data_IF_406622015023
#
_entry.id   IF_406622015023
#
_cell.length_a   1.000
_cell.length_b   1.000
_cell.length_c   1.000
_cell.angle_alpha   90.00
_cell.angle_beta   90.00
_cell.angle_gamma   90.00
#
_symmetry.space_group_name_H-M   'P 1'
#
loop_
_entity.id
_entity.type
_entity.pdbx_description
1 polymer ?
#
# COMPACT_ATOMS: atom_id res chain seq x y z
N UNK A 1 -40.05 -31.37 25.37
CA UNK A 1 -38.42 -30.91 25.17
C UNK A 1 -38.29 -29.75 26.52
N UNK A 2 -36.99 -30.45 26.84
CA UNK A 2 -36.62 -29.68 28.26
C UNK A 2 -36.59 -27.84 27.73
N UNK A 3 -37.05 -27.31 28.52
CA UNK A 3 -36.68 -26.16 28.33
C UNK A 3 -35.06 -25.24 28.16
N UNK A 4 -34.00 -26.16 28.87
CA UNK A 4 -32.89 -26.32 28.35
C UNK A 4 -32.81 -26.37 26.84
N UNK A 5 -33.19 -27.60 26.76
CA UNK A 5 -33.24 -27.72 25.13
C UNK A 5 -33.39 -26.32 24.30
N UNK A 6 -34.45 -26.21 24.32
CA UNK A 6 -34.99 -25.16 23.99
C UNK A 6 -34.04 -23.74 23.75
N UNK A 7 -33.48 -23.23 24.93
CA UNK A 7 -32.54 -22.27 25.30
C UNK A 7 -31.49 -22.38 24.18
N UNK A 8 -30.92 -23.68 24.43
CA UNK A 8 -29.69 -23.98 23.48
C UNK A 8 -29.47 -24.29 22.32
N UNK A 9 -30.67 -24.56 21.44
CA UNK A 9 -30.74 -24.72 19.95
C UNK A 9 -31.30 -23.40 19.53
N UNK A 10 -31.80 -22.57 20.08
CA UNK A 10 -32.06 -21.10 20.39
C UNK A 10 -30.90 -20.51 20.21
N UNK A 11 -30.04 -20.20 20.75
CA UNK A 11 -28.42 -20.11 21.04
C UNK A 11 -27.59 -20.57 19.96
N UNK A 12 -27.48 -21.67 19.75
CA UNK A 12 -27.04 -22.09 18.56
C UNK A 12 -27.56 -21.94 16.82
N UNK A 13 -28.64 -21.49 16.80
CA UNK A 13 -29.57 -20.81 15.49
C UNK A 13 -29.21 -19.45 15.66
N UNK A 14 -29.10 -18.52 16.70
CA UNK A 14 -28.58 -17.59 16.47
C UNK A 14 -26.92 -17.10 16.29
N UNK A 15 -26.22 -17.36 16.81
CA UNK A 15 -24.73 -18.20 16.38
C UNK A 15 -24.65 -18.27 15.00
N UNK A 16 -25.65 -19.30 14.21
CA UNK A 16 -25.00 -19.54 13.06
C UNK A 16 -25.64 -19.02 12.26
N UNK A 17 -26.87 -18.05 12.39
CA UNK A 17 -27.57 -16.82 11.82
C UNK A 17 -26.53 -15.80 11.50
N UNK A 18 -25.66 -15.47 12.55
CA UNK A 18 -24.70 -14.16 12.75
C UNK A 18 -23.40 -14.92 12.40
N UNK A 19 -23.29 -16.02 12.04
CA UNK A 19 -22.02 -16.40 11.53
C UNK A 19 -22.05 -16.52 9.87
N UNK A 20 -23.00 -16.48 9.31
CA UNK A 20 -23.41 -16.52 7.32
C UNK A 20 -23.44 -15.57 7.32
N UNK A 21 -24.34 -14.06 8.78
CA UNK A 21 -24.53 -12.84 8.38
C UNK A 21 -23.03 -12.29 7.90
N UNK A 22 -22.15 -12.33 8.92
CA UNK A 22 -21.23 -11.80 8.63
C UNK A 22 -19.91 -12.02 8.40
N UNK A 23 -19.79 -13.53 7.48
CA UNK A 23 -19.06 -13.97 6.63
C UNK A 23 -19.46 -13.22 5.12
N UNK A 24 -20.29 -13.46 5.39
CA UNK A 24 -21.20 -13.04 3.38
C UNK A 24 -21.20 -12.01 3.41
N UNK A 25 -21.13 -11.18 4.36
CA UNK A 25 -21.21 -9.24 4.18
C UNK A 25 -20.47 -8.77 3.15
N UNK A 26 -19.82 -9.31 2.97
CA UNK A 26 -18.14 -9.01 2.74
C UNK A 26 -17.59 -9.73 1.91
N UNK A 27 -17.44 -9.56 0.23
CA UNK A 27 -17.04 -10.55 -1.04
C UNK A 27 -15.56 -11.36 -0.28
N UNK A 28 -15.47 -12.34 -0.25
CA UNK A 28 -14.15 -13.16 0.11
C UNK A 28 -13.49 -14.06 -0.17
N UNK A 29 -12.53 -14.14 -0.63
CA UNK A 29 -11.40 -15.52 -0.85
C UNK A 29 -12.45 -16.82 -0.44
N UNK A 30 -12.41 -17.80 -1.22
CA UNK A 30 -13.37 -19.17 -1.10
C UNK A 30 -12.67 -19.73 -0.29
N UNK A 31 -11.45 -19.51 0.24
CA UNK A 31 -10.50 -19.91 1.35
C UNK A 31 -11.00 -19.66 2.89
N UNK A 32 -10.82 -18.26 2.52
CA UNK A 32 -11.33 -17.31 4.03
C UNK A 32 -12.58 -17.32 4.56
N UNK A 33 -13.48 -17.34 3.52
CA UNK A 33 -15.13 -17.80 3.58
C UNK A 33 -15.20 -19.19 4.31
N UNK A 34 -14.76 -20.24 4.31
CA UNK A 34 -14.36 -21.44 5.09
C UNK A 34 -13.87 -21.22 6.41
N UNK A 35 -12.65 -20.92 6.49
CA UNK A 35 -12.11 -21.02 7.44
C UNK A 35 -13.30 -20.09 8.72
N UNK A 36 -13.56 -18.64 8.01
CA UNK A 36 -14.37 -17.96 9.13
C UNK A 36 -15.94 -19.07 9.91
N UNK A 37 -16.47 -19.34 8.43
CA UNK A 37 -17.27 -20.44 8.60
C UNK A 37 -17.15 -21.49 10.03
N UNK A 38 -16.22 -21.87 9.82
CA UNK A 38 -15.35 -23.29 10.54
C UNK A 38 -15.68 -22.70 11.88
N UNK A 39 -14.25 -21.30 11.92
CA UNK A 39 -13.99 -20.74 13.60
C UNK A 39 -15.77 -20.06 13.79
N UNK A 40 -16.47 -19.74 13.68
CA UNK A 40 -17.47 -19.14 13.74
C UNK A 40 -18.42 -20.49 14.01
N UNK A 41 -18.57 -21.69 13.57
CA UNK A 41 -19.62 -22.43 14.00
C UNK A 41 -18.90 -23.38 14.75
N UNK A 42 -17.73 -23.66 14.94
CA UNK A 42 -16.88 -24.42 16.51
C UNK A 42 -17.14 -23.68 17.40
N UNK A 43 -16.77 -22.47 17.20
CA UNK A 43 -16.75 -21.71 18.92
C UNK A 43 -17.96 -20.69 18.75
N UNK A 44 -18.82 -21.03 19.10
CA UNK A 44 -20.11 -20.19 19.14
C UNK A 44 -19.67 -18.89 20.63
N UNK A 45 -20.09 -17.78 19.95
CA UNK A 45 -19.99 -16.53 20.52
C UNK A 45 -18.05 -15.98 20.42
N UNK A 46 -17.30 -17.26 20.82
CA UNK A 46 -15.56 -16.81 21.35
C UNK A 46 -15.40 -16.42 19.76
N UNK A 47 -15.80 -17.58 18.61
CA UNK A 47 -15.60 -16.97 17.42
C UNK A 47 -16.04 -15.74 16.80
N UNK A 48 -16.70 -14.86 17.20
CA UNK A 48 -16.65 -13.60 16.74
C UNK A 48 -15.77 -12.44 17.47
N UNK A 49 -15.31 -12.49 18.58
CA UNK A 49 -14.22 -12.70 19.34
C UNK A 49 -12.95 -12.21 18.37
N UNK A 50 -12.99 -13.67 17.95
CA UNK A 50 -11.51 -13.99 17.40
C UNK A 50 -11.96 -13.29 16.25
N UNK A 51 -12.78 -13.38 15.05
CA UNK A 51 -13.17 -12.58 13.72
C UNK A 51 -13.17 -11.22 14.02
N UNK A 52 -13.66 -10.46 15.11
CA UNK A 52 -13.80 -8.77 15.32
C UNK A 52 -11.98 -8.52 15.21
N UNK A 53 -11.21 -9.64 15.89
CA UNK A 53 -9.76 -8.78 15.66
C UNK A 53 -8.81 -9.14 14.13
N UNK A 54 -9.27 -10.33 14.16
CA UNK A 54 -8.54 -11.11 12.88
C UNK A 54 -9.13 -11.10 11.78
N UNK A 55 -10.61 -11.70 11.84
CA UNK A 55 -11.25 -11.83 10.60
C UNK A 55 -11.83 -10.79 9.67
N UNK A 56 -11.54 -8.93 10.33
CA UNK A 56 -12.59 -7.51 9.93
C UNK A 56 -11.16 -7.93 8.70
N UNK A 57 -11.30 -7.16 7.96
CA UNK A 57 -10.23 -6.67 6.65
C UNK A 57 -10.07 -4.92 7.32
N UNK A 58 -9.75 -4.37 7.41
CA UNK A 58 -9.26 -3.37 7.72
C UNK A 58 -10.21 -2.16 6.69
N UNK A 59 -10.79 -1.08 7.39
CA UNK A 59 -11.92 -0.09 6.41
C UNK A 59 -10.98 -0.16 5.05
N UNK A 60 -10.75 -0.02 3.94
CA UNK A 60 -10.58 0.78 2.76
C UNK A 60 -10.89 2.33 2.47
N UNK A 61 -12.32 2.01 3.27
CA UNK A 61 -13.11 3.52 3.19
C UNK A 61 -12.22 4.58 3.37
N UNK A 62 -11.44 4.49 4.67
CA UNK A 62 -10.67 5.48 5.43
C UNK A 62 -9.31 5.94 4.31
N UNK A 63 -8.70 4.98 3.84
CA UNK A 63 -7.03 5.01 2.96
C UNK A 63 -7.69 5.87 1.73
N UNK A 64 -9.08 5.35 1.45
CA UNK A 64 -8.68 5.63 -0.21
C UNK A 64 -9.95 7.32 -0.21
N UNK A 65 -10.03 7.79 0.64
CA UNK A 65 -11.10 9.36 0.56
C UNK A 65 -10.19 10.41 0.46
N UNK A 66 -8.94 10.13 0.73
CA UNK A 66 -7.79 11.29 0.50
C UNK A 66 -7.15 11.23 -0.67
N UNK A 67 -7.54 9.73 -1.67
CA UNK A 67 -6.96 9.42 -2.61
C UNK A 67 -8.38 10.34 -4.02
N UNK A 68 -9.79 10.72 -3.83
CA UNK A 68 -10.66 10.99 -4.32
C UNK A 68 -10.60 11.77 -5.77
N UNK A 69 -9.52 13.08 -5.59
CA UNK A 69 -9.23 14.09 -6.19
C UNK A 69 -7.97 14.11 -7.42
N UNK A 70 -6.77 13.57 -6.62
CA UNK A 70 -5.40 13.46 -7.44
C UNK A 70 -5.64 12.01 -8.36
N UNK A 71 -6.81 10.74 -7.78
CA UNK A 71 -7.12 9.64 -8.51
C UNK A 71 -7.82 9.98 -10.11
N UNK A 72 -8.91 11.11 -9.72
CA UNK A 72 -9.87 11.65 -10.41
C UNK A 72 -8.54 12.09 -11.65
N UNK A 73 -7.68 13.39 -11.69
CA UNK A 73 -7.29 13.92 -12.48
C UNK A 73 -6.10 12.70 -13.65
N UNK A 74 -5.80 11.23 -12.85
CA UNK A 74 -4.72 10.45 -13.17
C UNK A 74 -5.91 9.67 -13.84
N UNK A 75 -6.42 9.95 -14.11
CA UNK A 75 -7.97 8.88 -14.76
C UNK A 75 -8.21 9.62 -15.66
N UNK A 76 -8.82 11.16 -15.48
CA UNK A 76 -9.23 11.70 -16.47
C UNK A 76 -8.15 11.65 -17.85
N UNK A 77 -6.80 12.46 -17.23
CA UNK A 77 -5.46 11.77 -18.22
C UNK A 77 -5.48 10.55 -19.09
N UNK A 78 -5.53 9.23 -18.52
CA UNK A 78 -5.58 8.10 -19.19
C UNK A 78 -6.57 7.85 -20.00
N UNK A 79 -8.13 8.61 -19.76
CA UNK A 79 -9.22 8.70 -20.43
C UNK A 79 -9.30 9.07 -21.72
N UNK A 80 -8.23 10.47 -21.68
CA UNK A 80 -8.17 11.39 -22.60
C UNK A 80 -7.48 10.54 -23.96
N UNK A 81 -5.99 10.09 -23.17
CA UNK A 81 -4.85 9.41 -23.99
C UNK A 81 -5.45 8.14 -24.76
N UNK A 82 -6.76 7.22 -24.05
CA UNK A 82 -7.32 6.32 -25.03
C UNK A 82 -7.97 7.01 -26.22
N UNK A 83 -8.84 8.04 -25.59
CA UNK A 83 -9.25 8.45 -26.72
C UNK A 83 -8.22 8.98 -27.77
N UNK A 84 -7.55 9.97 -27.87
CA UNK A 84 -6.55 9.94 -29.00
C UNK A 84 -6.00 8.63 -29.32
N UNK A 85 -5.51 7.64 -29.13
CA UNK A 85 -5.03 6.26 -29.34
C UNK A 85 -6.16 6.05 -30.36
N UNK A 86 -7.45 6.27 -29.81
CA UNK A 86 -8.57 5.42 -30.67
C UNK A 86 -8.67 5.82 -32.25
N UNK A 87 -8.32 7.52 -31.89
CA UNK A 87 -8.48 8.62 -33.04
C UNK A 87 -7.50 8.62 -34.00
N UNK A 88 -6.15 8.72 -33.40
CA UNK A 88 -4.55 8.27 -34.21
C UNK A 88 -3.73 7.44 -34.18
N UNK A 89 -3.47 7.08 -35.14
CA UNK A 89 -2.67 5.66 -35.14
C UNK A 89 -1.10 6.02 -35.07
N UNK A 90 -1.02 6.84 -35.05
CA UNK A 90 0.55 7.75 -35.31
C UNK A 90 1.55 7.67 -34.37
N UNK A 91 0.93 7.78 -33.06
CA UNK A 91 1.51 7.72 -32.08
C UNK A 91 2.12 6.36 -31.70
N UNK A 92 2.45 5.21 -31.76
CA UNK A 92 2.68 3.98 -31.96
C UNK A 92 2.80 3.51 -33.38
N UNK A 93 4.01 3.31 -33.74
CA UNK A 93 4.59 3.01 -35.46
C UNK A 93 4.40 1.48 -35.01
N UNK A 94 4.01 0.53 -33.83
CA UNK A 94 3.59 -0.76 -33.82
C UNK A 94 2.38 -1.10 -32.81
N UNK A 95 2.11 -1.94 -34.00
CA UNK A 95 0.54 -2.19 -33.50
C UNK A 95 0.63 -2.91 -31.52
N UNK A 96 1.60 -3.51 -31.73
CA UNK A 96 1.45 -4.43 -30.36
C UNK A 96 1.83 -3.45 -29.14
N UNK A 97 2.59 -2.43 -29.61
CA UNK A 97 3.02 -1.18 -28.78
C UNK A 97 1.60 -0.40 -28.47
N UNK A 98 0.89 0.02 -29.29
CA UNK A 98 -0.56 0.60 -28.88
C UNK A 98 -1.20 -0.70 -28.21
N UNK A 99 -1.14 -1.45 -28.24
CA UNK A 99 -2.10 -2.66 -27.83
C UNK A 99 -1.94 -2.76 -26.54
N UNK A 100 -0.73 -2.93 -25.88
CA UNK A 100 0.15 -2.73 -24.60
C UNK A 100 -0.09 -1.26 -23.76
N UNK A 101 -0.01 -0.68 -24.84
CA UNK A 101 -0.31 0.81 -23.95
C UNK A 101 -1.90 1.13 -23.32
N UNK A 102 -2.97 0.45 -24.27
CA UNK A 102 -4.04 0.67 -23.96
C UNK A 102 -4.40 -0.38 -22.95
N UNK A 103 -4.07 -1.44 -22.86
CA UNK A 103 -4.01 -2.34 -21.64
C UNK A 103 -3.73 -1.91 -20.02
N UNK A 104 -2.29 -1.02 -20.92
CA UNK A 104 -2.23 -0.33 -18.95
C UNK A 104 -2.54 0.75 -18.75
N UNK A 105 -3.49 1.45 -20.02
CA UNK A 105 -4.01 3.13 -19.50
C UNK A 105 -5.48 2.22 -18.82
N UNK A 106 -5.99 1.14 -19.75
CA UNK A 106 -7.41 0.56 -19.12
C UNK A 106 -7.20 -0.17 -17.77
N UNK A 107 -6.38 -0.50 -17.60
CA UNK A 107 -6.27 -1.76 -16.34
C UNK A 107 -5.49 -1.03 -14.82
N UNK A 108 -4.44 0.13 -15.11
CA UNK A 108 -4.35 0.25 -14.12
C UNK A 108 -3.78 2.34 -13.86
N UNK A 109 -4.67 2.26 -15.12
CA UNK A 109 -4.69 4.24 -15.04
C UNK A 109 -3.23 4.62 -16.05
N UNK A 110 -2.85 3.89 -16.06
CA UNK A 110 -0.66 4.32 -16.56
C UNK A 110 -0.84 5.41 -17.31
N UNK A 111 -0.71 6.47 -17.49
CA UNK A 111 -0.80 7.43 -17.93
C UNK A 111 0.72 7.12 -18.71
N UNK A 112 0.91 7.04 -20.01
CA UNK A 112 2.20 7.20 -21.18
C UNK A 112 2.63 8.60 -21.29
N UNK A 113 4.52 8.48 -21.36
CA UNK A 113 5.29 9.58 -21.20
C UNK A 113 5.70 9.25 -22.75
N UNK A 114 6.18 10.16 -23.27
CA UNK A 114 7.49 10.39 -24.32
C UNK A 114 8.18 11.12 -23.83
N UNK A 115 9.77 10.90 -24.89
CA UNK A 115 10.97 11.45 -24.12
C UNK A 115 11.88 10.97 -22.90
N UNK A 116 11.33 9.53 -22.61
CA UNK A 116 11.88 9.50 -21.37
C UNK A 116 13.58 9.20 -21.48
N UNK A 117 14.42 9.41 -20.86
CA UNK A 117 15.55 8.84 -20.65
C UNK A 117 15.80 7.70 -19.92
N UNK A 118 15.92 6.32 -19.97
CA UNK A 118 15.86 5.11 -19.16
C UNK A 118 17.59 5.12 -18.78
N UNK A 119 17.87 4.61 -17.58
CA UNK A 119 19.55 4.31 -17.61
C UNK A 119 19.23 2.69 -16.76
N UNK A 120 19.72 1.53 -17.18
CA UNK A 120 19.39 0.20 -16.85
C UNK A 120 20.84 -0.25 -15.76
N UNK A 121 20.49 -0.06 -14.46
CA UNK A 121 21.27 -0.24 -13.35
C UNK A 121 21.67 -1.64 -12.59
N UNK A 122 22.44 -2.56 -13.01
CA UNK A 122 22.49 -3.69 -12.75
C UNK A 122 23.38 -4.50 -11.57
N UNK A 123 24.01 -3.21 -11.25
CA UNK A 123 24.23 -3.53 -9.65
C UNK A 123 23.64 -2.64 -8.30
N UNK A 124 23.82 -3.02 -7.16
CA UNK A 124 23.23 -2.46 -6.27
C UNK A 124 24.39 -1.10 -5.87
N UNK A 125 25.70 -1.44 -6.34
CA UNK A 125 26.71 -0.57 -5.99
C UNK A 125 26.07 1.50 -6.64
N UNK A 126 26.17 0.53 -8.00
CA UNK A 126 25.88 1.23 -9.08
C UNK A 126 24.43 2.32 -8.54
N UNK A 127 23.03 2.13 -8.09
CA UNK A 127 22.23 2.33 -7.85
C UNK A 127 22.39 2.97 -6.72
N UNK A 128 22.73 2.29 -5.14
CA UNK A 128 23.04 3.27 -4.28
C UNK A 128 24.07 4.69 -4.12
N UNK A 129 25.07 4.39 -5.41
CA UNK A 129 25.77 5.50 -5.57
C UNK A 129 25.15 6.39 -6.31
N UNK A 130 24.36 6.33 -7.33
CA UNK A 130 23.72 7.35 -8.19
C UNK A 130 22.04 7.55 -7.37
N UNK A 131 21.74 6.93 -6.70
CA UNK A 131 20.86 7.38 -5.31
C UNK A 131 21.36 8.36 -4.24
N UNK A 132 22.68 8.53 -3.93
CA UNK A 132 22.99 9.37 -3.33
C UNK A 132 23.38 10.62 -3.50
N UNK A 133 23.91 10.67 -5.06
CA UNK A 133 24.16 11.70 -5.85
C UNK A 133 23.22 12.29 -6.00
N UNK A 134 21.65 11.99 -6.61
CA UNK A 134 20.34 12.25 -6.59
C UNK A 134 19.68 13.07 -5.55
N UNK A 135 19.71 12.57 -4.31
CA UNK A 135 19.37 12.75 -3.33
C UNK A 135 20.02 14.35 -2.35
N UNK A 136 21.77 14.44 -2.91
CA UNK A 136 22.53 15.41 -2.38
C UNK A 136 22.21 16.77 -3.51
N UNK A 137 22.05 16.54 -4.52
CA UNK A 137 21.43 17.26 -5.97
C UNK A 137 19.91 17.57 -5.87
N UNK A 138 18.98 17.09 -5.22
CA UNK A 138 17.54 17.65 -4.91
C UNK A 138 17.72 18.76 -4.12
N UNK A 139 16.57 19.64 -4.47
CA UNK A 139 16.22 21.33 -4.45
C UNK A 139 14.96 21.53 -3.85
N UNK A 140 14.25 20.67 -3.68
CA UNK A 140 12.59 21.28 -3.31
C UNK A 140 11.93 20.23 -2.54
N UNK A 141 11.98 18.63 -3.31
CA UNK A 141 11.40 17.51 -2.30
C UNK A 141 12.21 16.26 -2.73
N UNK A 142 12.12 15.34 -1.66
CA UNK A 142 12.68 14.52 -1.67
C UNK A 142 11.17 13.64 -1.09
N UNK A 143 11.18 12.36 -1.74
CA UNK A 143 10.04 11.42 -1.28
C UNK A 143 10.42 9.90 -1.66
N UNK A 144 10.97 9.21 -0.62
CA UNK A 144 11.26 7.91 -0.77
C UNK A 144 10.53 6.98 -0.28
N UNK A 145 10.41 5.78 -0.85
CA UNK A 145 9.58 4.71 -0.49
C UNK A 145 10.49 3.22 -0.22
N UNK A 146 10.43 2.76 0.47
CA UNK A 146 11.39 1.59 0.65
C UNK A 146 10.68 0.28 1.10
N UNK A 147 10.76 -1.03 1.23
CA UNK A 147 10.53 -2.07 1.54
C UNK A 147 10.98 -2.51 2.93
N UNK A 148 12.35 -2.38 2.61
CA UNK A 148 13.50 -2.71 3.78
C UNK A 148 14.34 -0.89 3.94
N UNK A 149 14.30 -0.68 4.74
CA UNK A 149 14.98 0.60 5.12
C UNK A 149 16.21 0.37 6.45
N UNK A 150 16.72 -0.22 6.33
CA UNK A 150 17.41 -0.77 8.09
C UNK A 150 18.54 0.41 8.68
N UNK A 151 18.45 0.18 10.29
CA UNK A 151 19.57 0.70 10.87
C UNK A 151 21.01 0.36 10.79
N UNK A 152 21.23 0.34 9.51
CA UNK A 152 22.72 -0.56 9.39
C UNK A 152 23.37 0.91 8.44
N UNK A 153 24.88 0.30 7.99
CA UNK A 153 26.04 1.39 7.54
C UNK A 153 25.30 2.10 6.36
N UNK A 154 24.61 1.53 5.50
CA UNK A 154 23.41 2.22 4.61
C UNK A 154 22.64 2.92 4.55
N UNK A 155 22.12 2.82 5.33
CA UNK A 155 20.27 3.39 6.20
C UNK A 155 21.11 4.63 6.73
N UNK A 156 22.31 4.35 7.72
CA UNK A 156 22.88 5.78 8.06
C UNK A 156 23.23 6.95 7.01
N UNK A 157 24.34 6.16 6.05
CA UNK A 157 24.87 7.33 4.98
C UNK A 157 23.58 7.81 4.38
N UNK A 158 22.65 7.03 4.22
CA UNK A 158 20.84 7.68 3.84
C UNK A 158 20.61 8.72 4.65
N UNK A 159 20.42 8.70 5.80
CA UNK A 159 19.86 8.66 6.69
C UNK A 159 20.43 10.48 6.70
N UNK A 160 21.51 10.58 7.21
CA UNK A 160 22.68 11.68 7.20
C UNK A 160 22.32 12.92 5.53
N UNK A 161 22.20 12.29 4.75
CA UNK A 161 21.92 13.19 3.50
C UNK A 161 20.66 13.35 3.64
N UNK A 162 19.85 12.65 3.83
CA UNK A 162 18.15 13.41 4.34
C UNK A 162 18.02 14.08 5.65
N UNK A 163 18.76 14.45 6.53
CA UNK A 163 19.16 15.22 7.49
C UNK A 163 19.46 16.18 7.22
N UNK A 164 20.61 16.32 6.47
CA UNK A 164 21.26 17.88 5.84
C UNK A 164 20.24 18.52 4.37
N UNK A 165 19.13 17.39 3.77
CA UNK A 165 18.76 17.97 2.70
C UNK A 165 17.39 18.90 3.57
N UNK A 166 17.05 18.02 4.53
CA UNK A 166 15.61 18.63 5.43
C UNK A 166 16.58 19.86 6.18
N UNK A 167 17.48 20.04 6.47
CA UNK A 167 17.94 21.06 7.47
C UNK A 167 18.21 22.71 6.29
N UNK A 168 18.30 21.82 4.71
CA UNK A 168 18.52 22.87 3.48
C UNK A 168 17.07 23.99 3.40
N UNK A 169 15.99 23.36 4.15
CA UNK A 169 14.37 23.56 3.70
C UNK A 169 13.85 22.34 2.51
N UNK A 170 14.97 21.37 2.30
CA UNK A 170 13.95 20.54 0.79
C UNK A 170 12.92 19.93 2.08
N UNK A 171 11.65 19.42 1.43
CA UNK A 171 10.95 18.80 1.49
C UNK A 171 11.26 17.20 1.71
N UNK A 172 11.31 16.29 2.95
CA UNK A 172 11.65 15.28 3.27
C UNK A 172 10.63 13.87 3.66
N UNK A 173 10.16 13.13 2.99
CA UNK A 173 8.84 12.40 3.56
C UNK A 173 9.58 10.82 2.83
N UNK A 174 9.57 10.29 3.91
CA UNK A 174 10.22 8.77 4.21
C UNK A 174 9.13 7.95 4.62
N UNK A 175 8.47 6.58 3.03
CA UNK A 175 7.28 5.87 3.28
C UNK A 175 8.86 4.53 3.58
N UNK A 176 8.14 3.66 4.81
CA UNK A 176 8.92 2.30 4.64
C UNK A 176 7.95 1.32 5.38
N UNK A 177 8.22 -0.02 5.25
CA UNK A 177 7.26 -0.79 5.18
C UNK A 177 7.93 -1.19 7.34
N UNK A 178 7.00 -1.54 7.96
CA UNK A 178 7.07 -1.98 8.80
C UNK A 178 7.29 -3.32 9.54
N UNK A 179 6.84 -4.33 8.33
CA UNK A 179 7.45 -5.30 8.83
C UNK A 179 8.81 -5.65 8.18
N UNK A 180 9.12 -5.80 7.00
CA UNK A 180 10.67 -5.88 6.41
C UNK A 180 11.71 -4.62 7.16
N UNK A 181 11.23 -3.34 8.02
CA UNK A 181 12.12 -2.38 8.42
C UNK A 181 11.95 -2.93 10.34
N UNK A 182 11.57 -3.74 10.69
CA UNK A 182 11.15 -4.09 12.39
C UNK A 182 12.07 -3.95 12.62
N UNK A 183 13.47 -3.81 12.53
CA UNK A 183 14.53 -3.71 13.11
C UNK A 183 15.06 -2.15 13.20
N UNK A 184 14.33 -1.13 12.72
CA UNK A 184 14.46 -0.13 12.73
C UNK A 184 13.73 1.11 13.51
N UNK A 185 14.05 1.16 14.39
CA UNK A 185 13.26 1.68 15.45
C UNK A 185 12.80 2.98 15.33
N UNK A 186 11.80 3.90 16.09
CA UNK A 186 11.49 5.11 15.84
C UNK A 186 12.94 6.37 16.20
N UNK A 187 13.93 5.81 17.17
CA UNK A 187 15.02 6.49 17.52
C UNK A 187 15.91 6.58 16.38
N UNK A 188 16.04 5.90 15.35
CA UNK A 188 16.48 6.22 14.06
C UNK A 188 16.08 7.16 13.44
N UNK A 189 14.65 7.55 13.32
CA UNK A 189 14.39 8.07 12.20
C UNK A 189 14.23 10.14 12.96
N UNK A 190 14.91 10.10 14.59
CA UNK A 190 14.49 10.92 15.70
C UNK A 190 14.92 12.31 15.19
N UNK A 191 16.66 11.88 14.33
CA UNK A 191 17.70 12.64 13.32
C UNK A 191 16.50 13.58 12.35
N UNK A 192 16.40 13.01 11.43
CA UNK A 192 15.26 13.47 10.25
C UNK A 192 14.24 14.17 11.16
N UNK A 193 13.35 13.86 11.61
CA UNK A 193 12.03 14.40 12.36
C UNK A 193 12.58 15.82 13.13
N UNK A 194 13.49 15.59 13.83
CA UNK A 194 14.34 17.20 14.63
C UNK A 194 14.97 17.96 13.58
N UNK A 195 15.33 17.54 12.16
CA UNK A 195 15.54 18.43 11.10
C UNK A 195 14.53 18.84 10.24
N UNK A 196 13.30 18.48 10.18
CA UNK A 196 12.24 19.23 10.03
C UNK A 196 11.43 18.09 8.83
N UNK A 197 12.11 16.74 8.93
CA UNK A 197 11.48 15.81 7.76
C UNK A 197 10.76 14.65 8.29
N UNK A 198 10.27 13.95 7.68
CA UNK A 198 9.04 13.27 8.30
C UNK A 198 9.32 11.62 7.58
N UNK A 199 8.85 10.43 8.35
CA UNK A 199 9.18 9.61 8.01
C UNK A 199 7.94 8.39 8.41
N UNK A 200 6.95 7.75 7.42
CA UNK A 200 6.30 7.05 8.20
C UNK A 200 6.05 5.53 7.77
N UNK A 201 5.54 4.49 8.30
CA UNK A 201 5.38 3.43 8.32
C UNK A 201 3.95 2.76 7.01
N UNK A 202 4.15 2.19 6.37
CA UNK A 202 3.14 1.91 5.43
C UNK A 202 2.52 0.39 5.96
N UNK A 203 1.00 0.90 6.10
CA UNK A 203 0.49 0.16 7.12
C UNK A 203 1.10 0.19 8.66
N UNK A 204 0.20 0.72 9.27
CA UNK A 204 0.14 1.09 10.67
C UNK A 204 0.10 0.20 12.06
N UNK A 205 0.80 -0.66 11.51
CA UNK A 205 1.79 -1.92 12.57
C UNK A 205 2.45 -0.50 13.85
N UNK A 206 1.51 0.17 14.68
CA UNK A 206 2.02 0.78 15.64
C UNK A 206 2.60 -0.23 17.07
N UNK A 207 4.10 -0.85 16.89
CA UNK A 207 4.49 -1.22 18.05
C UNK A 207 5.79 -1.33 18.23
N UNK A 208 6.80 0.22 18.86
CA UNK A 208 7.43 0.44 18.64
C UNK A 208 7.56 1.56 18.65
#
# INVERSE_FOLDING_TARGET
MDLLTVIFSGLVFINTLGAIITVFREPREISATWAWLLVLVFFPFLGFIIYFFFGRKISKDRIFDLKSQDTFRIRKRAETQLEELEQDNTFFEDLYLKELAVLFLESDESVITKGNQVEIMTSGQEKFTQLKEDLRNAKDHIHIGYYIFNDDELGHELLEILVEKAQQGVEVLVLYDALGSRFTKQKFWKKLHDAGGRSEAFFGYTFG
#
